data_IF_569417308510
#
_entry.id   IF_569417308510
#
_cell.length_a   1.000
_cell.length_b   1.000
_cell.length_c   1.000
_cell.angle_alpha   90.00
_cell.angle_beta   90.00
_cell.angle_gamma   90.00
#
_symmetry.space_group_name_H-M   'P 1'
#
loop_
_entity.id
_entity.type
_entity.pdbx_description
1 polymer ?
#
# COMPACT_ATOMS: atom_id res chain seq x y z
N UNK A 1 -20.93 -13.01 34.23
CA UNK A 1 -21.01 -14.03 33.19
C UNK A 1 -20.31 -13.45 32.68
N UNK A 2 -19.14 -14.12 32.27
CA UNK A 2 -17.76 -13.49 31.92
C UNK A 2 -18.38 -14.24 29.78
N UNK A 3 -17.98 -13.49 29.16
CA UNK A 3 -18.59 -14.24 27.90
C UNK A 3 -17.21 -13.84 26.61
N UNK A 4 -16.39 -14.56 27.57
CA UNK A 4 -15.18 -14.84 26.18
C UNK A 4 -15.67 -15.43 24.73
N UNK A 5 -15.33 -14.65 24.32
CA UNK A 5 -15.93 -15.10 22.97
C UNK A 5 -14.68 -15.35 22.47
N UNK A 6 -14.72 -16.85 22.17
CA UNK A 6 -13.01 -17.67 21.44
C UNK A 6 -13.55 -18.43 19.58
N UNK A 7 -12.95 -17.27 19.42
CA UNK A 7 -12.92 -17.38 18.02
C UNK A 7 -12.23 -17.88 17.17
N UNK A 8 -12.94 -19.24 16.71
CA UNK A 8 -12.24 -20.44 16.44
C UNK A 8 -12.02 -20.49 14.71
N UNK A 9 -12.81 -19.09 14.12
CA UNK A 9 -11.92 -18.87 12.61
C UNK A 9 -10.76 -18.16 12.38
N UNK A 10 -10.15 -17.35 12.80
CA UNK A 10 -9.63 -16.33 12.72
C UNK A 10 -8.39 -16.41 13.75
N UNK A 11 -7.25 -16.98 12.83
CA UNK A 11 -6.02 -16.42 13.91
C UNK A 11 -5.72 -14.84 14.65
N UNK A 12 -5.54 -14.64 15.96
CA UNK A 12 -5.73 -13.78 15.96
C UNK A 12 -4.45 -12.68 15.22
N UNK A 13 -4.30 -11.68 14.98
CA UNK A 13 -3.63 -11.14 14.45
C UNK A 13 -2.07 -11.32 15.29
N UNK A 14 -1.64 -10.76 16.60
CA UNK A 14 -0.64 -11.28 17.33
C UNK A 14 0.15 -12.51 17.12
N UNK A 15 -0.96 -13.57 16.80
CA UNK A 15 -0.54 -14.76 17.04
C UNK A 15 0.26 -15.39 15.08
N UNK A 16 0.17 -14.66 14.63
CA UNK A 16 0.77 -14.89 13.02
C UNK A 16 2.04 -14.16 12.98
N UNK A 17 2.60 -15.31 12.36
CA UNK A 17 4.51 -15.01 12.47
C UNK A 17 5.58 -15.83 13.48
N UNK A 18 4.56 -16.78 13.99
CA UNK A 18 5.14 -17.82 14.94
C UNK A 18 6.10 -18.86 14.19
N UNK A 19 5.94 -18.83 12.72
CA UNK A 19 6.89 -20.38 11.85
C UNK A 19 7.58 -19.42 10.67
N UNK A 20 8.88 -19.85 10.54
CA UNK A 20 9.23 -19.43 9.29
C UNK A 20 8.17 -19.46 7.63
N UNK A 21 7.39 -20.25 8.02
CA UNK A 21 6.71 -20.55 6.63
C UNK A 21 5.37 -18.92 6.38
N UNK A 22 5.01 -18.57 8.08
CA UNK A 22 4.59 -17.56 7.92
C UNK A 22 4.62 -16.49 8.25
N UNK A 23 6.54 -16.19 8.61
CA UNK A 23 7.32 -15.35 8.36
C UNK A 23 7.79 -15.00 6.71
N UNK A 24 8.04 -16.30 5.87
CA UNK A 24 8.05 -15.97 4.65
C UNK A 24 6.69 -15.41 3.77
N UNK A 25 5.84 -15.58 4.24
CA UNK A 25 4.13 -15.10 3.95
C UNK A 25 4.03 -13.63 4.02
N UNK A 26 4.27 -13.38 5.40
CA UNK A 26 4.72 -11.72 5.70
C UNK A 26 5.17 -10.89 4.49
N UNK A 27 6.35 -11.45 4.09
CA UNK A 27 6.99 -11.11 3.01
C UNK A 27 6.41 -11.36 1.61
N UNK A 28 6.37 -12.38 1.69
CA UNK A 28 5.44 -12.31 0.27
C UNK A 28 4.34 -11.54 -0.26
N UNK A 29 3.92 -11.77 1.06
CA UNK A 29 2.35 -10.35 0.94
C UNK A 29 3.03 -8.99 0.85
N UNK A 30 4.37 -8.84 1.34
CA UNK A 30 4.93 -7.44 1.16
C UNK A 30 4.88 -6.99 -0.52
N UNK A 31 5.58 -7.67 -0.99
CA UNK A 31 5.96 -8.08 -2.18
C UNK A 31 5.22 -7.72 -3.17
N UNK A 32 4.06 -8.97 -3.27
CA UNK A 32 2.46 -8.86 -3.94
C UNK A 32 1.86 -7.66 -4.11
N UNK A 33 1.98 -6.51 -2.91
CA UNK A 33 1.25 -5.35 -2.81
C UNK A 33 2.14 -4.57 -4.41
N UNK A 34 3.04 -4.60 -5.19
CA UNK A 34 3.93 -4.40 -6.18
C UNK A 34 2.70 -4.55 -7.58
N UNK A 35 1.63 -5.13 -7.34
CA UNK A 35 0.80 -5.71 -8.33
C UNK A 35 -0.36 -4.50 -8.58
N UNK A 36 -0.01 -3.39 -7.20
CA UNK A 36 -1.19 -2.56 -7.76
C UNK A 36 -0.29 -1.39 -8.47
N UNK A 37 0.91 -1.76 -8.43
CA UNK A 37 1.43 -0.12 -9.64
C UNK A 37 0.96 -0.38 -10.02
N UNK A 38 0.49 -1.78 -10.94
CA UNK A 38 0.53 -1.86 -12.26
C UNK A 38 -0.97 -0.94 -12.87
N UNK A 39 -1.98 -1.57 -12.07
CA UNK A 39 -3.65 -1.55 -12.01
C UNK A 39 -3.99 -0.15 -11.80
N UNK A 40 -3.48 0.61 -10.65
CA UNK A 40 -3.84 1.85 -10.15
C UNK A 40 -2.42 3.08 -10.81
N UNK A 41 -1.39 3.11 -10.68
CA UNK A 41 -0.74 3.78 -10.62
C UNK A 41 -0.22 4.08 -12.82
N UNK A 42 -0.36 2.70 -13.08
CA UNK A 42 0.11 3.18 -14.72
C UNK A 42 -1.04 3.51 -15.44
N UNK A 43 -2.57 3.18 -14.77
CA UNK A 43 -3.60 4.54 -15.12
C UNK A 43 -3.50 5.72 -14.83
N UNK A 44 -3.36 6.35 -13.91
CA UNK A 44 -3.23 7.48 -14.05
C UNK A 44 -2.14 7.94 -14.45
N UNK A 45 -1.09 7.67 -14.27
CA UNK A 45 0.26 8.34 -15.28
C UNK A 45 -0.20 8.34 -17.07
N UNK A 46 -0.59 7.44 -17.54
CA UNK A 46 -0.58 6.67 -19.06
C UNK A 46 -1.88 7.52 -19.47
N UNK A 47 -3.09 7.28 -18.96
CA UNK A 47 -4.08 8.71 -19.18
C UNK A 47 -4.00 10.06 -19.29
N UNK A 48 -3.01 10.53 -17.96
CA UNK A 48 -2.98 11.61 -17.74
C UNK A 48 -1.93 12.27 -18.88
N UNK A 49 -0.92 11.28 -19.22
CA UNK A 49 0.61 11.72 -20.03
C UNK A 49 -0.04 11.63 -21.50
N UNK A 50 -1.44 11.39 -22.05
CA UNK A 50 -1.82 11.00 -23.34
C UNK A 50 -1.48 10.10 -23.89
N UNK A 51 -0.19 9.31 -23.12
CA UNK A 51 -0.19 7.90 -23.84
C UNK A 51 -1.27 6.57 -24.18
N UNK A 52 -2.58 6.86 -23.49
CA UNK A 52 -3.50 5.99 -23.35
C UNK A 52 -4.47 6.61 -23.43
N UNK A 53 -5.17 6.44 -24.12
CA UNK A 53 -7.09 6.74 -24.59
C UNK A 53 -8.18 5.73 -24.20
N UNK A 54 -8.97 5.53 -23.16
CA UNK A 54 -10.14 5.15 -23.13
C UNK A 54 -11.23 5.27 -23.95
N UNK A 55 -11.95 5.45 -25.22
CA UNK A 55 -12.73 5.70 -25.99
C UNK A 55 -14.00 5.00 -24.94
N UNK A 56 -15.03 6.09 -25.25
CA UNK A 56 -16.39 5.50 -25.09
C UNK A 56 -16.71 4.61 -26.17
N UNK A 57 -17.20 3.40 -26.40
CA UNK A 57 -17.31 2.93 -27.28
C UNK A 57 -19.41 2.52 -27.30
N UNK A 58 -19.73 2.74 -28.52
CA UNK A 58 -21.33 2.46 -28.63
C UNK A 58 -21.72 0.95 -27.85
N UNK A 59 -22.71 1.16 -26.63
CA UNK A 59 -22.61 0.48 -25.87
C UNK A 59 -22.32 0.79 -24.30
N UNK A 60 -21.47 1.76 -24.23
CA UNK A 60 -21.02 2.20 -22.95
C UNK A 60 -19.42 1.05 -22.09
N UNK A 61 -19.13 0.76 -22.85
CA UNK A 61 -17.98 -0.10 -22.69
C UNK A 61 -16.83 1.08 -22.76
N UNK A 62 -16.26 0.82 -22.07
CA UNK A 62 -14.87 1.60 -20.92
C UNK A 62 -15.44 2.74 -20.87
N UNK A 63 -16.67 3.28 -20.53
CA UNK A 63 -16.74 4.41 -19.60
C UNK A 63 -16.72 4.24 -18.55
N UNK A 64 -17.03 3.17 -17.37
CA UNK A 64 -16.68 3.18 -16.51
C UNK A 64 -16.85 4.16 -15.57
N UNK A 65 -17.72 4.70 -15.39
CA UNK A 65 -18.56 6.31 -14.82
C UNK A 65 -17.92 6.99 -14.93
N UNK A 66 -16.98 7.52 -16.16
CA UNK A 66 -15.90 8.65 -16.84
C UNK A 66 -14.72 8.71 -15.91
N UNK A 67 -13.99 7.99 -15.04
CA UNK A 67 -13.11 7.98 -14.57
C UNK A 67 -11.43 8.08 -15.56
N UNK A 68 -11.87 7.35 -17.01
CA UNK A 68 -10.46 7.38 -16.97
C UNK A 68 -10.94 8.68 -18.18
N UNK A 69 -11.84 9.25 -18.83
CA UNK A 69 -12.20 10.93 -19.58
C UNK A 69 -11.35 11.70 -18.64
N UNK A 70 -12.27 11.51 -16.84
CA UNK A 70 -11.78 12.58 -15.89
C UNK A 70 -10.13 12.89 -15.79
N UNK A 71 -9.15 11.72 -15.88
CA UNK A 71 -7.96 11.63 -15.61
C UNK A 71 -7.27 12.58 -17.07
N UNK A 72 -8.08 11.71 -18.22
CA UNK A 72 -7.45 12.67 -19.70
C UNK A 72 -7.23 13.89 -20.07
N UNK A 73 -9.02 14.47 -19.46
CA UNK A 73 -9.11 15.42 -19.25
C UNK A 73 -8.48 16.60 -18.12
N UNK A 74 -7.71 16.05 -17.44
CA UNK A 74 -7.56 16.80 -16.65
C UNK A 74 -7.81 17.39 -15.38
N UNK A 75 -9.61 16.40 -15.72
CA UNK A 75 -10.58 17.24 -14.09
C UNK A 75 -10.82 16.22 -13.17
N UNK A 76 -9.92 15.31 -13.25
CA UNK A 76 -9.62 14.53 -11.64
C UNK A 76 -9.78 15.93 -10.45
N UNK A 77 -10.76 14.80 -9.33
CA UNK A 77 -10.43 15.47 -8.16
C UNK A 77 -10.34 14.36 -6.67
N UNK A 78 -9.57 14.96 -5.62
CA UNK A 78 -9.53 13.48 -4.43
C UNK A 78 -10.64 12.53 -4.67
N UNK A 79 -12.12 13.26 -5.47
CA UNK A 79 -13.27 12.27 -4.72
C UNK A 79 -13.18 11.49 -6.42
N UNK A 80 -12.30 11.38 -7.02
CA UNK A 80 -12.06 10.57 -8.37
C UNK A 80 -11.81 8.75 -8.13
N UNK A 81 -12.31 7.91 -8.44
CA UNK A 81 -12.12 7.04 -8.13
C UNK A 81 -11.03 5.93 -8.10
N UNK A 82 -10.49 6.16 -9.16
CA UNK A 82 -8.98 5.92 -9.54
C UNK A 82 -7.76 6.86 -8.39
N UNK A 83 -7.71 7.94 -8.08
CA UNK A 83 -6.81 8.88 -7.29
C UNK A 83 -7.10 8.15 -5.99
N UNK A 84 -8.42 7.26 -5.75
CA UNK A 84 -8.79 7.36 -4.16
C UNK A 84 -8.00 5.78 -4.01
N UNK A 85 -8.39 5.12 -5.20
CA UNK A 85 -7.86 3.73 -5.54
C UNK A 85 -6.19 3.59 -5.51
N UNK A 86 -5.91 4.41 -6.22
CA UNK A 86 -3.82 4.37 -5.63
C UNK A 86 -3.64 5.13 -4.54
N UNK A 87 -3.99 6.33 -3.87
CA UNK A 87 -3.69 6.76 -2.78
C UNK A 87 -4.16 5.34 -1.68
N UNK A 88 -5.36 4.30 -1.48
CA UNK A 88 -5.32 3.75 -0.67
C UNK A 88 -4.70 2.37 -1.14
N UNK A 89 -4.00 2.12 -2.10
CA UNK A 89 -3.32 0.66 -2.56
C UNK A 89 -1.64 1.09 -2.06
N UNK A 90 -1.77 2.58 -2.10
CA UNK A 90 -0.36 2.54 -1.45
C UNK A 90 0.09 2.59 0.11
N UNK A 91 -0.72 3.48 0.22
CA UNK A 91 -0.86 3.32 1.73
C UNK A 91 -1.42 1.82 2.68
N UNK A 92 -1.95 1.19 1.80
CA UNK A 92 -1.80 0.08 2.50
C UNK A 92 -0.71 -1.14 2.04
N UNK A 93 -0.18 -0.74 0.95
CA UNK A 93 1.04 -1.35 1.09
C UNK A 93 1.95 -0.98 1.46
N UNK A 94 2.10 0.25 2.25
CA UNK A 94 3.45 1.13 3.36
C UNK A 94 2.78 0.67 4.77
N UNK A 95 1.45 -0.10 4.96
CA UNK A 95 1.22 -0.66 6.22
C UNK A 95 1.68 -2.32 6.33
N UNK A 96 1.36 -2.52 5.34
CA UNK A 96 1.54 -4.07 5.20
C UNK A 96 3.13 -4.46 5.27
N UNK A 97 3.95 -3.55 4.65
CA UNK A 97 5.75 -3.77 4.71
C UNK A 97 6.21 -3.28 6.44
N UNK A 98 4.95 -2.27 7.19
CA UNK A 98 5.62 -1.76 8.23
C UNK A 98 4.90 -3.00 9.42
N UNK A 99 4.37 -3.56 9.42
CA UNK A 99 3.74 -4.70 9.92
C UNK A 99 4.60 -6.03 9.84
N UNK A 100 4.78 -6.33 8.45
CA UNK A 100 6.24 -7.24 8.42
C UNK A 100 7.03 -7.30 8.91
N UNK A 101 7.98 -5.67 8.81
CA UNK A 101 9.11 -5.14 9.89
C UNK A 101 8.90 -5.89 11.04
N UNK A 102 7.89 -4.88 11.70
CA UNK A 102 7.53 -4.83 13.00
C UNK A 102 7.70 -6.36 13.43
N UNK A 103 6.67 -7.42 12.81
CA UNK A 103 7.31 -9.02 13.35
C UNK A 103 8.41 -9.51 12.88
N UNK A 104 9.13 -9.12 12.04
CA UNK A 104 10.54 -9.99 11.55
C UNK A 104 11.57 -9.68 12.73
N UNK A 105 11.40 -8.01 12.72
CA UNK A 105 11.95 -7.91 14.16
C UNK A 105 12.00 -8.02 15.26
N UNK A 106 10.61 -8.58 15.54
CA UNK A 106 10.26 -9.34 17.26
C UNK A 106 10.54 -11.00 16.89
N UNK A 107 10.82 -11.09 15.92
CA UNK A 107 10.69 -12.82 15.30
C UNK A 107 12.04 -13.08 16.84
N UNK A 108 12.18 -14.41 17.39
CA UNK A 108 12.76 -15.37 18.26
C UNK A 108 13.21 -16.43 17.43
N UNK A 109 12.63 -17.02 16.21
CA UNK A 109 12.98 -18.11 15.59
C UNK A 109 14.13 -17.48 14.40
N UNK A 110 14.06 -16.37 13.84
CA UNK A 110 15.25 -15.71 12.83
C UNK A 110 16.59 -15.22 13.89
N UNK A 111 17.69 -15.86 12.73
CA UNK A 111 19.28 -15.16 13.17
C UNK A 111 18.84 -13.47 13.02
N UNK A 112 19.78 -13.17 13.78
CA UNK A 112 20.16 -11.32 13.63
C UNK A 112 20.23 -10.73 12.25
N UNK A 113 21.07 -12.03 11.49
CA UNK A 113 21.51 -11.96 10.08
C UNK A 113 20.45 -11.96 9.03
N UNK A 114 19.27 -12.65 9.09
CA UNK A 114 18.44 -12.95 8.51
C UNK A 114 17.18 -11.99 8.58
N UNK A 115 17.37 -11.57 10.07
CA UNK A 115 16.25 -10.28 10.33
C UNK A 115 16.93 -8.99 9.56
N UNK A 116 17.92 -8.54 9.26
CA UNK A 116 18.67 -7.62 8.98
C UNK A 116 18.37 -7.80 7.72
N UNK A 117 18.70 -8.91 6.38
CA UNK A 117 18.07 -9.22 5.42
C UNK A 117 17.06 -8.69 4.96
N UNK A 118 15.88 -9.77 5.30
CA UNK A 118 14.70 -9.25 5.27
C UNK A 118 13.78 -7.93 5.52
N UNK A 119 14.70 -7.31 6.63
CA UNK A 119 13.74 -6.03 6.92
C UNK A 119 14.36 -5.33 6.22
N UNK A 120 15.67 -5.34 5.34
CA UNK A 120 16.65 -4.14 4.84
C UNK A 120 15.15 -4.33 3.58
N UNK A 121 14.98 -5.48 2.69
CA UNK A 121 14.38 -6.28 1.71
C UNK A 121 12.89 -4.97 1.97
N UNK A 122 12.45 -4.98 2.81
CA UNK A 122 10.78 -4.84 2.89
C UNK A 122 11.11 -3.38 2.93
N UNK A 123 12.14 -2.76 3.79
CA UNK A 123 12.12 -1.26 3.83
C UNK A 123 12.64 -0.40 1.90
N UNK A 124 13.30 -1.83 1.34
CA UNK A 124 12.95 -1.10 -0.01
C UNK A 124 11.71 -1.28 -0.89
N UNK A 125 11.20 -1.95 -0.53
CA UNK A 125 9.55 -2.34 -1.19
C UNK A 125 9.11 -0.95 -0.24
N UNK A 126 8.98 -0.74 1.00
CA UNK A 126 8.24 0.40 1.14
C UNK A 126 8.73 1.95 1.09
N UNK A 127 9.94 1.80 0.25
CA UNK A 127 10.78 3.21 -0.11
C UNK A 127 10.10 3.41 -1.48
N UNK A 128 9.97 2.11 -2.18
CA UNK A 128 9.25 2.04 -3.79
C UNK A 128 7.78 2.49 -3.32
N UNK A 129 7.28 2.62 -2.87
CA UNK A 129 5.69 3.03 -2.46
C UNK A 129 5.83 4.57 -1.93
N UNK A 130 6.69 5.17 -1.02
CA UNK A 130 6.87 6.11 -0.07
C UNK A 130 7.30 7.20 -1.76
N UNK A 131 8.24 6.78 -2.51
CA UNK A 131 8.70 7.56 -3.94
C UNK A 131 7.29 7.58 -5.03
N UNK A 132 6.63 6.13 -5.45
CA UNK A 132 5.89 6.99 -5.89
C UNK A 132 4.12 7.62 -5.52
N UNK A 133 3.72 7.39 -3.92
CA UNK A 133 3.71 8.34 -3.24
C UNK A 133 3.81 10.30 -3.91
N UNK A 134 5.02 10.29 -3.31
CA UNK A 134 5.71 11.35 -3.62
C UNK A 134 5.57 12.27 -4.91
N UNK A 135 5.39 11.37 -5.60
CA UNK A 135 5.91 11.47 -7.31
C UNK A 135 4.26 12.34 -7.87
N UNK A 136 3.41 11.42 -7.36
CA UNK A 136 1.88 11.77 -7.66
C UNK A 136 1.04 12.75 -6.63
N UNK A 137 1.73 13.08 -5.50
CA UNK A 137 1.24 13.98 -4.65
C UNK A 137 1.67 14.42 -4.09
N UNK A 138 3.09 14.67 -3.81
CA UNK A 138 4.02 15.56 -3.47
C UNK A 138 3.80 15.25 -2.07
N UNK A 139 3.63 16.24 -0.78
CA UNK A 139 3.28 16.25 0.03
C UNK A 139 2.76 14.62 0.60
N UNK A 140 3.45 14.10 1.02
CA UNK A 140 2.77 12.77 1.82
C UNK A 140 3.00 12.45 3.47
N UNK A 141 2.12 11.83 4.52
CA UNK A 141 2.13 11.58 5.29
C UNK A 141 3.86 10.71 5.40
N UNK A 142 4.48 10.62 6.45
CA UNK A 142 5.75 9.90 6.70
C UNK A 142 5.27 8.34 7.11
N UNK A 143 4.89 7.51 7.07
CA UNK A 143 4.45 6.28 7.34
C UNK A 143 5.52 5.08 7.59
N UNK A 144 6.48 5.34 8.38
CA UNK A 144 7.91 4.55 9.08
C UNK A 144 7.18 3.48 9.63
N UNK A 145 6.71 3.21 10.01
CA UNK A 145 6.26 2.75 11.61
C UNK A 145 5.19 1.88 11.50
N UNK A 146 4.80 0.93 12.51
CA UNK A 146 3.81 0.08 12.43
C UNK A 146 2.65 0.72 13.05
N UNK A 147 1.56 0.86 12.97
CA UNK A 147 0.76 1.71 14.01
C UNK A 147 -0.42 1.14 13.77
N UNK A 148 -0.98 0.82 15.27
CA UNK A 148 -2.86 -0.25 15.30
C UNK A 148 -3.59 1.17 14.37
N UNK A 149 -4.76 0.54 13.74
CA UNK A 149 -5.35 1.31 13.21
C UNK A 149 -6.35 2.42 14.15
N UNK A 150 -6.49 1.75 15.31
CA UNK A 150 -7.50 2.57 16.43
C UNK A 150 -6.55 3.45 17.04
N UNK A 151 -5.65 4.33 16.58
CA UNK A 151 -4.65 5.74 16.74
C UNK A 151 -4.97 6.37 15.28
N UNK A 152 -5.25 7.47 15.61
CA UNK A 152 -4.91 8.65 14.45
C UNK A 152 -3.60 8.86 14.92
N UNK A 153 -2.88 9.00 13.60
CA UNK A 153 -1.60 9.73 13.67
C UNK A 153 -1.51 11.07 13.12
N UNK A 154 -1.10 12.05 14.13
CA UNK A 154 -0.53 13.29 13.11
C UNK A 154 1.12 12.99 12.64
N UNK A 155 0.40 12.41 11.64
CA UNK A 155 1.69 12.52 10.19
C UNK A 155 2.74 13.41 10.37
N UNK A 156 3.70 12.98 10.37
CA UNK A 156 4.77 14.13 9.75
C UNK A 156 4.76 13.92 8.37
N UNK A 157 4.71 15.21 7.17
CA UNK A 157 4.93 15.21 5.65
C UNK A 157 6.23 15.51 5.72
N UNK A 158 6.56 14.75 4.51
CA UNK A 158 7.74 15.38 3.65
C UNK A 158 6.72 16.59 2.96
N UNK A 159 8.59 17.95 3.45
CA UNK A 159 8.05 18.82 2.79
C UNK A 159 8.64 18.50 1.50
N UNK A 160 7.20 19.28 0.43
CA UNK A 160 7.86 19.47 -0.86
C UNK A 160 9.41 19.92 -1.40
N UNK A 161 10.19 19.47 -1.51
CA UNK A 161 11.95 19.91 -2.03
C UNK A 161 12.64 19.81 -1.25
N UNK A 162 12.64 18.51 -0.21
CA UNK A 162 13.55 17.78 0.02
C UNK A 162 14.26 17.00 0.00
N UNK A 163 14.46 17.11 -1.63
CA UNK A 163 15.15 15.96 -2.54
C UNK A 163 16.12 16.77 -3.15
#
# INVERSE_FOLDING_TARGET
MDLDETVYDKLPADDFGQSTAELNALIGNSHNTMKKFWTEYMHLSECSGSMAVTPTRRGGDWYDGGQYREIYMHTWTSQTSRVKSAWKAATEAIGTCNEAIRKLQNSEILTEEEKAQDVADLRGVRAFWIYVMMDYWGNIPLLTEFHPTDKVFPGEFFPSGSI
#
